data_IF_158708887251
#
_entry.id   IF_158708887251
#
_cell.length_a   1.000
_cell.length_b   1.000
_cell.length_c   1.000
_cell.angle_alpha   90.00
_cell.angle_beta   90.00
_cell.angle_gamma   90.00
#
_symmetry.space_group_name_H-M   'P 1'
#
loop_
_entity.id
_entity.type
_entity.pdbx_description
1 polymer ?
#
# COMPACT_ATOMS: atom_id res chain seq x y z
N UNK A 1 -2.72 -5.80 4.49
CA UNK A 1 -2.42 -6.38 3.35
C UNK A 1 -2.86 -7.75 2.96
N UNK A 2 -3.58 -8.53 4.23
CA UNK A 2 -4.53 -9.88 3.60
C UNK A 2 -5.66 -9.04 3.40
N UNK A 3 -6.68 -7.99 4.33
CA UNK A 3 -7.71 -7.18 2.87
C UNK A 3 -7.42 -6.81 1.66
N UNK A 4 -6.29 -6.42 1.23
CA UNK A 4 -6.14 -6.12 -0.08
C UNK A 4 -6.07 -7.71 -1.17
N UNK A 5 -5.26 -8.21 -0.81
CA UNK A 5 -5.13 -9.59 -1.50
C UNK A 5 -6.44 -10.13 -2.21
N UNK A 6 -7.63 -10.41 -0.39
CA UNK A 6 -8.61 -10.49 -1.02
C UNK A 6 -9.77 -10.40 -1.66
N UNK A 7 -9.31 -9.17 -1.60
CA UNK A 7 -10.37 -7.89 -2.49
C UNK A 7 -9.54 -8.41 -3.72
N UNK A 8 -8.85 -8.41 -4.31
CA UNK A 8 -7.94 -8.08 -5.89
C UNK A 8 -8.61 -9.66 -6.12
N UNK A 9 -8.04 -10.77 -5.45
CA UNK A 9 -8.95 -12.26 -5.65
C UNK A 9 -10.49 -12.62 -6.00
N UNK A 10 -10.98 -11.36 -5.35
CA UNK A 10 -12.56 -11.30 -5.66
C UNK A 10 -12.80 -10.18 -7.08
N UNK A 11 -11.61 -10.06 -7.15
CA UNK A 11 -11.53 -8.71 -8.72
C UNK A 11 -11.63 -7.51 -8.15
N UNK A 12 -11.54 -7.10 -6.97
CA UNK A 12 -12.27 -5.92 -6.64
C UNK A 12 -10.64 -4.90 -6.88
N UNK A 13 -10.29 -3.73 -7.43
CA UNK A 13 -9.29 -3.29 -7.40
C UNK A 13 -9.07 -2.28 -6.24
N UNK A 14 -7.68 -2.64 -5.12
CA UNK A 14 -7.37 -2.31 -4.10
C UNK A 14 -5.86 -1.12 -4.41
N UNK A 15 -5.95 -0.52 -3.30
CA UNK A 15 -4.66 0.65 -3.17
C UNK A 15 -4.33 0.03 -1.71
N UNK A 16 -3.46 -0.63 -1.13
CA UNK A 16 -2.80 -1.26 0.14
C UNK A 16 -1.58 -0.09 0.10
N UNK A 17 -1.61 0.64 1.41
CA UNK A 17 -1.02 1.90 2.28
C UNK A 17 -0.37 0.76 3.09
N UNK A 18 0.90 0.67 3.22
CA UNK A 18 1.91 0.31 4.86
C UNK A 18 2.84 1.61 4.90
N UNK A 19 3.58 1.38 6.21
CA UNK A 19 4.53 2.16 6.98
C UNK A 19 5.81 1.39 6.64
N UNK A 20 6.69 2.42 6.11
CA UNK A 20 8.01 1.87 5.80
C UNK A 20 8.62 0.19 6.85
N UNK A 21 8.45 0.51 7.77
CA UNK A 21 9.03 -0.28 9.35
C UNK A 21 7.94 -1.67 8.58
N UNK A 22 7.04 -1.72 8.01
CA UNK A 22 6.26 -3.27 7.56
C UNK A 22 6.85 -3.68 6.42
N UNK A 23 7.76 -3.44 5.73
CA UNK A 23 8.55 -3.46 4.09
C UNK A 23 8.67 -5.12 4.00
N UNK A 24 9.14 -5.79 5.60
CA UNK A 24 10.03 -6.92 5.46
C UNK A 24 8.58 -7.84 5.93
N UNK A 25 7.99 -7.44 6.74
CA UNK A 25 6.35 -8.40 7.16
C UNK A 25 5.62 -8.49 5.62
N UNK A 26 5.91 -7.35 4.88
CA UNK A 26 5.11 -7.79 3.56
C UNK A 26 5.20 -8.17 2.58
N UNK A 27 6.74 -8.32 2.20
CA UNK A 27 7.73 -9.26 1.39
C UNK A 27 7.38 -10.93 1.71
N UNK A 28 7.35 -10.65 3.18
CA UNK A 28 7.34 -12.32 4.04
C UNK A 28 5.69 -13.10 4.12
N UNK A 29 5.05 -12.00 4.01
CA UNK A 29 3.39 -12.64 3.63
C UNK A 29 2.84 -12.65 2.85
N UNK A 30 2.98 -11.35 1.61
CA UNK A 30 3.23 -11.71 0.17
C UNK A 30 3.31 -13.05 -0.57
N UNK A 31 4.75 -13.34 -0.01
CA UNK A 31 5.22 -15.07 -0.62
C UNK A 31 4.38 -15.65 0.24
N UNK A 32 3.88 -15.98 1.56
CA UNK A 32 3.03 -16.74 2.33
C UNK A 32 1.71 -16.88 1.48
N UNK A 33 1.30 -16.11 1.29
CA UNK A 33 -0.06 -16.17 0.65
C UNK A 33 -0.27 -16.42 -1.31
N UNK A 34 1.36 -16.95 -1.53
CA UNK A 34 1.70 -16.91 -3.46
C UNK A 34 1.31 -15.91 -3.74
N UNK A 35 1.93 -14.63 -3.44
CA UNK A 35 0.93 -12.96 -4.21
C UNK A 35 2.80 -12.81 -4.12
N UNK A 36 3.80 -13.11 -4.74
CA UNK A 36 4.80 -12.10 -4.21
C UNK A 36 5.13 -10.61 -5.14
N UNK A 37 5.09 -10.26 -5.69
CA UNK A 37 4.05 -9.30 -6.57
C UNK A 37 2.97 -8.29 -6.27
N UNK A 38 2.43 -9.03 -5.29
CA UNK A 38 0.76 -8.23 -4.70
C UNK A 38 1.55 -6.26 -4.61
N UNK A 39 1.00 -5.66 -5.38
CA UNK A 39 1.73 -4.33 -5.56
C UNK A 39 0.97 -3.80 -4.46
N UNK A 40 1.75 -2.51 -4.02
CA UNK A 40 1.25 -1.90 -2.45
C UNK A 40 2.51 -0.81 -2.29
N UNK A 41 1.79 0.37 -1.92
CA UNK A 41 2.12 1.87 -1.63
C UNK A 41 2.95 1.60 0.08
N UNK A 42 4.06 2.72 -0.07
CA UNK A 42 5.10 2.62 1.01
C UNK A 42 4.95 4.15 1.62
N UNK A 43 4.50 4.44 2.19
CA UNK A 43 4.70 5.53 3.35
C UNK A 43 5.74 5.77 4.38
N UNK A 44 6.63 6.79 4.60
CA UNK A 44 7.37 7.15 6.09
C UNK A 44 6.67 6.82 7.19
N UNK A 45 7.07 5.81 7.81
CA UNK A 45 6.82 6.01 9.39
C UNK A 45 6.92 7.16 9.98
N UNK A 46 6.42 7.54 11.77
CA UNK A 46 5.21 7.37 11.72
C UNK A 46 4.26 7.83 10.70
N UNK A 47 3.14 7.87 11.45
CA UNK A 47 1.95 8.49 10.49
C UNK A 47 0.80 9.27 11.89
N UNK A 48 0.98 9.23 12.77
CA UNK A 48 0.15 9.00 13.98
C UNK A 48 0.59 10.65 14.79
N UNK A 49 2.08 10.61 14.71
CA UNK A 49 2.87 12.14 15.34
C UNK A 49 3.68 12.82 14.42
N UNK A 50 3.22 12.94 13.27
CA UNK A 50 3.49 13.68 12.56
C UNK A 50 2.68 15.17 12.36
N UNK A 51 2.97 16.05 11.77
CA UNK A 51 2.42 17.62 12.31
C UNK A 51 1.38 16.94 10.72
N UNK A 52 0.33 17.98 10.84
CA UNK A 52 -1.07 17.87 9.83
C UNK A 52 -0.38 18.22 8.49
N UNK A 53 0.36 19.25 8.37
CA UNK A 53 1.36 19.97 7.40
C UNK A 53 1.76 19.04 6.28
N UNK A 54 2.43 18.03 7.12
CA UNK A 54 3.62 17.17 6.47
C UNK A 54 3.05 16.17 6.07
N UNK A 55 1.82 15.50 7.11
CA UNK A 55 1.11 14.24 6.32
C UNK A 55 0.30 14.41 5.16
N UNK A 56 -0.23 15.58 5.13
CA UNK A 56 -0.49 16.05 3.71
C UNK A 56 -0.32 16.25 2.87
N UNK A 57 1.00 16.42 3.23
CA UNK A 57 2.54 16.51 1.96
C UNK A 57 2.80 15.27 1.44
N UNK A 58 2.99 14.04 2.33
CA UNK A 58 3.06 12.69 2.15
C UNK A 58 1.44 11.74 1.48
N UNK A 59 0.48 12.58 1.69
CA UNK A 59 -0.80 11.86 1.26
C UNK A 59 -0.91 12.97 -0.54
N UNK A 60 -0.55 13.97 -0.23
CA UNK A 60 -0.48 14.41 -1.69
C UNK A 60 0.49 13.67 -2.94
N UNK A 61 1.64 13.34 -2.58
CA UNK A 61 2.38 12.23 -3.28
C UNK A 61 2.21 11.35 -3.37
N UNK A 62 1.47 10.19 -2.12
CA UNK A 62 0.83 8.74 -2.98
C UNK A 62 -0.73 8.71 -3.61
N UNK A 63 -1.14 9.91 -3.10
CA UNK A 63 -2.80 9.87 -4.26
C UNK A 63 -2.59 9.74 -5.50
N UNK A 64 -1.42 10.34 -6.51
CA UNK A 64 -1.25 9.72 -7.91
C UNK A 64 -0.71 8.47 -8.16
N UNK A 65 -0.27 7.53 -7.26
CA UNK A 65 0.08 6.30 -7.27
C UNK A 65 -0.89 5.88 -6.58
N UNK A 66 -1.89 6.08 -5.74
CA UNK A 66 -3.65 5.46 -5.60
C UNK A 66 -4.19 5.02 -6.80
N UNK A 67 -4.59 6.33 -7.30
CA UNK A 67 -5.59 6.03 -8.61
C UNK A 67 -4.20 5.68 -9.70
N UNK A 68 -3.14 5.40 -9.74
CA UNK A 68 -2.61 4.37 -10.67
C UNK A 68 -2.66 2.89 -10.60
N UNK A 69 -2.48 2.29 -9.21
CA UNK A 69 -2.49 1.18 -8.75
C UNK A 69 -4.15 0.68 -8.50
N UNK A 70 -5.47 1.79 -8.35
CA UNK A 70 -6.52 0.95 -8.70
C UNK A 70 -7.06 1.33 -10.46
N UNK A 71 -6.22 2.16 -11.03
CA UNK A 71 -6.67 1.42 -12.26
C UNK A 71 -6.47 1.16 -13.52
N UNK A 72 -4.99 0.47 -12.88
CA UNK A 72 -3.82 -0.38 -13.77
C UNK A 72 -3.72 -1.75 -13.05
N UNK A 73 -3.63 -1.75 -11.85
CA UNK A 73 -3.22 -2.74 -11.27
C UNK A 73 -1.84 -3.27 -11.05
N UNK A 74 -1.26 -1.62 -11.25
CA UNK A 74 0.64 -1.55 -11.44
C UNK A 74 1.14 -0.62 -10.73
N UNK A 75 1.97 -0.51 -10.60
CA UNK A 75 2.73 0.81 -10.14
C UNK A 75 3.63 1.28 -11.20
#
# INVERSE_FOLDING_TARGET
MLDGITLEQQGLPTATIITDVFVNTAKAYTRLMGVPEFPYLVCPHPITNVDSAELEARARKLAPQVTRLLLEGRL
#
